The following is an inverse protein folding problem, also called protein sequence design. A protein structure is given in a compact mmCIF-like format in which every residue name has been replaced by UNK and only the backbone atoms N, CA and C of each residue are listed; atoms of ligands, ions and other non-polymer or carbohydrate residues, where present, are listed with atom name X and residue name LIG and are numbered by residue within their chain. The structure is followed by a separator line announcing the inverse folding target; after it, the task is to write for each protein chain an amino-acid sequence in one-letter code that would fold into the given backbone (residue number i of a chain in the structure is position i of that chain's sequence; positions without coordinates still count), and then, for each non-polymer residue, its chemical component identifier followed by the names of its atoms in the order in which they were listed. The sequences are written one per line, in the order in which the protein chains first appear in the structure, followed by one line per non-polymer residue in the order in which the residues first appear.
data_IF_806281233036
#
_entry.id   IF_806281233036
#
_cell.length_a   1.000
_cell.length_b   1.000
_cell.length_c   1.000
_cell.angle_alpha   90.00
_cell.angle_beta   90.00
_cell.angle_gamma   90.00
#
_symmetry.space_group_name_H-M   'P 1'
#
loop_
_entity.id
_entity.type
_entity.pdbx_description
1 polymer ?
#
# COMPACT_ATOMS: atom_id res chain seq x y z
N UNK A 1 -53.19 33.95 8.78
CA UNK A 1 -52.36 32.98 9.40
C UNK A 1 -52.98 31.78 9.02
N UNK A 2 -51.97 31.50 8.27
CA UNK A 2 -50.86 30.73 7.47
C UNK A 2 -50.80 29.42 8.20
N UNK A 3 -50.71 27.93 8.68
CA UNK A 3 -49.72 27.35 7.90
C UNK A 3 -50.58 25.87 7.65
N UNK A 4 -50.29 25.65 6.08
CA UNK A 4 -51.11 24.02 5.37
C UNK A 4 -48.97 22.94 5.80
N UNK A 5 -50.02 21.90 6.59
CA UNK A 5 -49.27 21.41 6.24
C UNK A 5 -48.70 19.73 4.68
N UNK A 6 -47.25 20.26 4.20
CA UNK A 6 -47.26 19.61 3.09
C UNK A 6 -46.09 18.42 3.34
N UNK A 7 -46.69 17.11 3.01
CA UNK A 7 -45.89 16.16 3.14
C UNK A 7 -44.77 16.09 1.87
N UNK A 8 -44.14 15.87 2.20
CA UNK A 8 -42.93 15.32 1.39
C UNK A 8 -42.44 14.00 1.87
N UNK A 9 -42.84 12.76 0.84
CA UNK A 9 -41.76 12.03 0.23
C UNK A 9 -40.47 11.62 0.14
N UNK A 10 -39.69 11.45 0.86
CA UNK A 10 -38.20 11.39 0.40
C UNK A 10 -37.74 10.08 -0.55
N UNK A 11 -37.83 10.01 -2.29
CA UNK A 11 -37.68 9.18 -2.56
C UNK A 11 -36.13 8.45 -2.66
N UNK A 12 -35.94 7.43 -2.09
CA UNK A 12 -34.46 6.23 -2.10
C UNK A 12 -33.89 6.72 -3.30
N UNK A 13 -32.76 7.10 -3.64
CA UNK A 13 -31.80 6.55 -4.94
C UNK A 13 -31.11 6.28 -4.64
N UNK A 14 -30.69 4.73 -4.90
CA UNK A 14 -29.32 4.23 -4.41
C UNK A 14 -28.22 4.79 -4.57
N UNK A 15 -27.25 5.24 -4.08
CA UNK A 15 -25.87 5.68 -4.31
C UNK A 15 -25.28 3.85 -4.53
N UNK A 16 -25.12 3.66 -6.00
CA UNK A 16 -23.59 2.49 -5.60
C UNK A 16 -22.71 2.92 -5.87
N UNK A 17 -22.26 2.95 -4.62
CA UNK A 17 -20.49 2.81 -4.54
C UNK A 17 -19.90 1.75 -5.18
N UNK A 18 -19.27 2.17 -6.50
CA UNK A 18 -18.45 1.57 -6.93
C UNK A 18 -17.27 1.76 -6.02
N UNK A 19 -16.57 -0.09 -5.83
CA UNK A 19 -15.79 -0.19 -5.16
C UNK A 19 -13.93 0.41 -5.99
N UNK A 20 -13.99 1.21 -5.82
CA UNK A 20 -12.27 1.19 -6.27
C UNK A 20 -11.03 0.40 -5.45
N UNK A 21 -10.90 0.07 -6.42
CA UNK A 21 -9.38 -0.98 -5.77
C UNK A 21 -8.39 0.22 -5.71
N UNK A 22 -7.79 -0.19 -4.55
CA UNK A 22 -6.57 1.07 -4.01
C UNK A 22 -5.87 0.63 -4.81
N UNK A 23 -4.98 1.37 -5.73
CA UNK A 23 -3.25 1.14 -6.06
C UNK A 23 -2.35 0.48 -5.06
N UNK A 24 -1.62 -0.55 -5.99
CA UNK A 24 -0.22 -1.23 -4.45
C UNK A 24 0.41 -0.39 -4.66
N UNK A 25 1.10 0.32 -3.92
CA UNK A 25 2.27 1.37 -3.29
C UNK A 25 3.43 0.07 -2.77
N UNK A 26 4.39 -0.37 -3.64
CA UNK A 26 5.11 -0.92 -2.78
C UNK A 26 6.54 -0.04 -2.24
N UNK A 27 7.27 -0.30 -1.41
CA UNK A 27 8.81 0.34 -1.02
C UNK A 27 9.23 -0.27 -0.70
N UNK A 28 10.54 0.49 -0.93
CA UNK A 28 11.93 -1.00 -0.93
C UNK A 28 13.02 0.64 -0.38
N UNK A 29 12.98 0.50 1.04
CA UNK A 29 14.23 1.31 1.82
C UNK A 29 15.98 0.65 1.49
N UNK A 30 16.42 1.23 1.26
CA UNK A 30 17.78 0.42 1.34
C UNK A 30 19.00 1.44 2.02
N UNK A 31 19.54 0.92 3.10
CA UNK A 31 20.62 1.84 3.69
C UNK A 31 21.61 2.31 3.14
N UNK A 32 22.36 3.15 3.23
CA UNK A 32 23.73 3.71 2.94
C UNK A 32 24.49 3.60 3.39
N UNK A 33 24.76 2.58 3.78
CA UNK A 33 26.37 2.16 4.58
C UNK A 33 27.40 3.47 3.94
N UNK A 34 27.68 4.62 4.24
CA UNK A 34 29.04 5.37 3.86
C UNK A 34 29.94 5.20 5.10
N UNK A 35 31.31 4.73 4.60
CA UNK A 35 32.12 4.82 4.91
C UNK A 35 33.24 5.85 4.90
N UNK A 36 33.29 6.74 5.67
CA UNK A 36 34.61 7.59 6.10
C UNK A 36 35.48 7.18 5.64
N UNK A 37 36.58 7.55 4.91
CA UNK A 37 37.82 7.28 4.66
C UNK A 37 38.63 8.75 4.21
N UNK A 38 39.55 8.64 5.21
CA UNK A 38 40.24 10.35 5.16
C UNK A 38 40.91 10.40 4.31
N UNK A 39 40.93 11.53 3.33
CA UNK A 39 41.87 12.21 2.33
C UNK A 39 43.15 12.71 3.01
N UNK A 40 44.63 11.61 3.25
CA UNK A 40 46.01 12.16 2.93
C UNK A 40 46.80 12.40 1.70
N UNK A 41 46.95 13.19 1.47
CA UNK A 41 47.65 13.63 0.24
C UNK A 41 49.17 13.60 0.55
N UNK A 42 49.91 12.60 -0.36
CA UNK A 42 51.33 12.65 -0.85
C UNK A 42 51.68 11.98 -2.47
N UNK A 43 51.88 13.07 -3.56
CA UNK A 43 52.56 12.71 -4.55
C UNK A 43 53.62 11.76 -4.93
N UNK A 44 53.03 10.94 -5.80
CA UNK A 44 54.58 10.86 -6.65
C UNK A 44 54.14 9.83 -7.91
N UNK A 45 54.38 10.24 -9.23
CA UNK A 45 54.86 10.06 -10.20
C UNK A 45 54.67 8.65 -11.03
N UNK A 46 53.91 8.25 -12.20
CA UNK A 46 54.68 7.79 -13.74
C UNK A 46 55.47 6.47 -13.61
N UNK A 47 55.23 5.14 -14.06
CA UNK A 47 56.51 4.87 -15.51
C UNK A 47 55.91 3.31 -15.47
N UNK A 48 55.50 3.23 -16.94
CA UNK A 48 56.12 2.40 -17.84
C UNK A 48 56.07 0.52 -17.67
N UNK A 49 55.05 0.56 -18.80
CA UNK A 49 55.59 -1.05 -19.51
C UNK A 49 54.76 -1.73 -20.17
N UNK A 50 53.90 -2.36 -20.96
CA UNK A 50 53.88 -2.91 -22.28
C UNK A 50 53.82 -4.32 -21.27
N UNK A 51 52.87 -5.61 -22.21
CA UNK A 51 53.39 -6.90 -22.74
C UNK A 51 51.87 -7.58 -22.66
N UNK A 52 51.09 -7.86 -24.00
CA UNK A 52 51.17 -9.00 -25.05
C UNK A 52 50.18 -9.92 -24.22
N UNK A 53 48.67 -9.56 -25.51
CA UNK A 53 48.01 -10.70 -25.90
C UNK A 53 47.91 -12.27 -25.66
N UNK A 54 46.78 -13.16 -26.12
CA UNK A 54 46.62 -13.87 -26.33
C UNK A 54 45.04 -13.98 -26.35
N UNK A 55 44.07 -14.46 -27.70
CA UNK A 55 42.93 -14.70 -27.63
C UNK A 55 42.66 -16.21 -27.76
N UNK A 56 41.57 -16.48 -27.44
CA UNK A 56 40.61 -17.68 -28.10
C UNK A 56 38.64 -16.98 -28.29
N UNK A 57 38.75 -17.36 -29.14
CA UNK A 57 37.50 -16.99 -29.37
C UNK A 57 36.40 -18.44 -29.60
N UNK A 58 35.06 -18.66 -28.67
CA UNK A 58 34.23 -19.26 -29.19
C UNK A 58 33.01 -19.01 -28.57
N UNK A 59 32.27 -18.46 -30.24
CA UNK A 59 30.64 -18.79 -29.95
C UNK A 59 29.58 -18.85 -29.32
N UNK A 60 28.87 -18.06 -29.03
CA UNK A 60 27.14 -18.05 -28.86
C UNK A 60 26.43 -18.24 -27.30
N UNK A 61 26.14 -17.38 -26.66
CA UNK A 61 24.42 -17.09 -27.41
C UNK A 61 24.01 -15.97 -26.65
N UNK A 62 22.94 -15.41 -27.36
CA UNK A 62 22.40 -13.94 -26.66
C UNK A 62 21.36 -14.23 -25.92
N UNK A 63 21.20 -14.27 -24.59
CA UNK A 63 19.93 -14.14 -23.64
C UNK A 63 19.80 -12.72 -23.41
N UNK A 64 18.75 -12.57 -23.86
CA UNK A 64 17.87 -11.39 -23.75
C UNK A 64 17.31 -11.37 -22.30
N UNK A 65 17.52 -9.78 -22.03
CA UNK A 65 17.26 -8.78 -21.15
C UNK A 65 16.40 -9.64 -19.97
N UNK A 66 16.68 -9.97 -18.99
CA UNK A 66 15.98 -10.29 -17.85
C UNK A 66 16.58 -9.14 -17.05
N UNK A 67 15.86 -8.00 -16.83
CA UNK A 67 16.40 -6.39 -16.21
C UNK A 67 15.61 -7.45 -14.77
N UNK A 68 16.69 -6.71 -14.08
CA UNK A 68 17.18 -7.08 -12.48
C UNK A 68 15.48 -6.68 -11.87
N UNK A 69 14.84 -7.23 -11.13
CA UNK A 69 13.96 -6.87 -10.17
C UNK A 69 14.58 -6.11 -8.39
N UNK A 70 15.72 -5.44 -8.17
CA UNK A 70 16.21 -4.90 -7.77
C UNK A 70 16.82 -3.63 -7.08
N UNK A 71 16.36 -2.69 -8.27
CA UNK A 71 16.91 -1.27 -8.19
C UNK A 71 15.70 -0.18 -8.08
N UNK A 72 14.56 -0.40 -7.63
CA UNK A 72 13.29 1.14 -7.62
C UNK A 72 13.47 1.34 -5.94
N UNK A 73 13.81 2.61 -5.63
CA UNK A 73 13.15 3.43 -4.16
C UNK A 73 11.87 3.26 -4.30
N UNK A 74 10.88 3.18 -5.13
CA UNK A 74 9.17 3.73 -5.07
C UNK A 74 8.73 3.19 -6.53
N UNK A 75 7.79 2.17 -6.03
CA UNK A 75 6.75 1.64 -7.34
C UNK A 75 5.35 2.00 -7.56
N UNK A 76 4.51 2.38 -8.25
CA UNK A 76 3.25 2.39 -8.08
C UNK A 76 2.68 1.83 -9.63
N UNK A 77 1.93 1.13 -9.02
CA UNK A 77 1.07 0.41 -9.95
C UNK A 77 -0.47 0.30 -10.41
N UNK A 78 -1.32 0.73 -11.05
CA UNK A 78 -2.73 1.13 -11.35
C UNK A 78 -3.76 0.69 -12.36
N UNK A 79 -4.58 0.83 -12.50
CA UNK A 79 -5.46 0.73 -13.75
C UNK A 79 -5.92 2.16 -14.89
N UNK A 80 -5.70 1.15 -15.55
CA UNK A 80 -5.98 2.69 -16.58
C UNK A 80 -7.13 2.25 -17.19
N UNK A 81 -8.48 3.21 -16.80
CA UNK A 81 -9.82 3.16 -17.50
C UNK A 81 -10.11 3.80 -18.06
N UNK A 82 -11.15 3.38 -19.21
CA UNK A 82 -11.95 4.65 -20.30
C UNK A 82 -13.50 5.08 -19.63
N UNK A 83 -13.88 5.77 -20.95
CA UNK A 83 -15.10 6.84 -20.10
C UNK A 83 -16.35 5.58 -19.47
N UNK A 84 -15.91 4.41 -19.89
CA UNK A 84 -17.23 3.66 -19.40
C UNK A 84 -16.47 2.74 -18.46
N UNK A 85 -16.19 3.21 -18.04
CA UNK A 85 -15.15 2.32 -16.42
C UNK A 85 -14.34 0.95 -16.88
N UNK A 86 -14.40 0.86 -18.12
CA UNK A 86 -13.51 -0.80 -18.59
C UNK A 86 -11.90 -0.12 -18.34
N UNK A 87 -11.51 -1.33 -17.73
CA UNK A 87 -9.89 -1.46 -17.68
C UNK A 87 -9.39 -2.18 -19.14
N UNK A 88 -8.43 -0.90 -19.66
CA UNK A 88 -7.54 -1.29 -20.41
C UNK A 88 -6.14 -1.84 -20.55
N UNK A 89 -5.65 -1.56 -19.22
CA UNK A 89 -5.08 -2.18 -18.88
C UNK A 89 -3.65 -1.68 -17.41
N UNK A 90 -2.19 -1.74 -17.58
CA UNK A 90 -2.22 -1.02 -16.61
C UNK A 90 -0.95 -0.01 -16.71
N UNK A 91 -0.65 1.12 -15.53
CA UNK A 91 0.28 2.13 -15.62
C UNK A 91 1.41 1.63 -14.41
N UNK A 92 2.13 1.42 -14.98
CA UNK A 92 3.81 1.27 -13.45
C UNK A 92 4.44 2.30 -13.54
N UNK A 93 4.18 3.46 -12.78
CA UNK A 93 5.26 4.14 -12.63
C UNK A 93 6.28 3.44 -11.48
N UNK A 94 8.09 3.47 -11.94
CA UNK A 94 8.92 3.69 -10.50
C UNK A 94 9.69 4.53 -10.62
N UNK A 95 10.01 4.77 -9.66
CA UNK A 95 11.16 6.03 -9.43
C UNK A 95 12.61 4.95 -8.98
N UNK A 96 13.88 4.77 -9.88
CA UNK A 96 15.15 4.56 -8.95
C UNK A 96 15.61 4.62 -8.03
N UNK A 97 16.81 4.34 -7.40
CA UNK A 97 17.62 5.15 -6.61
C UNK A 97 18.45 6.15 -6.56
N UNK A 98 18.40 6.55 -8.60
CA UNK A 98 19.26 7.81 -8.47
C UNK A 98 17.96 8.76 -8.76
N UNK A 99 16.83 8.69 -8.44
CA UNK A 99 15.60 9.64 -8.75
C UNK A 99 14.90 9.61 -9.81
N UNK A 100 15.31 9.12 -11.04
CA UNK A 100 14.59 8.80 -12.28
C UNK A 100 13.49 7.95 -12.03
N UNK A 101 12.17 8.97 -12.71
CA UNK A 101 10.89 8.45 -12.36
C UNK A 101 10.54 7.53 -13.99
N UNK A 102 10.50 6.56 -14.14
CA UNK A 102 9.70 5.65 -15.13
C UNK A 102 8.09 5.33 -15.24
N UNK A 103 7.21 5.59 -16.48
CA UNK A 103 5.96 5.09 -16.76
C UNK A 103 5.79 3.74 -17.83
N UNK A 104 5.77 3.06 -17.19
CA UNK A 104 5.39 1.71 -17.99
C UNK A 104 3.43 1.46 -18.40
N UNK A 105 3.48 1.73 -19.51
CA UNK A 105 2.62 0.96 -20.38
C UNK A 105 1.83 0.21 -21.00
N UNK A 106 1.19 -0.74 -20.19
CA UNK A 106 0.78 -2.50 -20.81
C UNK A 106 -0.53 -2.17 -20.72
N UNK A 107 -1.73 -1.73 -22.54
CA UNK A 107 -2.37 -1.16 -22.85
C UNK A 107 -3.26 -2.02 -23.69
N UNK A 108 -4.74 -2.32 -23.77
CA UNK A 108 -5.39 -2.95 -24.60
C UNK A 108 -6.49 -2.32 -25.04
N UNK A 109 -7.24 -1.93 -26.15
CA UNK A 109 -8.27 -1.77 -26.94
C UNK A 109 -8.67 -0.49 -26.75
N UNK A 110 -7.50 0.80 -27.16
CA UNK A 110 -7.59 2.25 -27.61
C UNK A 110 -7.47 2.13 -29.34
N UNK A 111 -8.05 3.02 -29.86
CA UNK A 111 -7.73 2.54 -31.68
C UNK A 111 -6.56 3.45 -32.08
N UNK A 112 -6.54 3.01 -33.53
CA UNK A 112 -5.36 3.37 -34.04
C UNK A 112 -4.86 4.70 -33.84
N UNK A 113 -4.01 5.43 -33.30
CA UNK A 113 -3.80 7.24 -33.36
C UNK A 113 -2.31 7.44 -32.32
N UNK A 114 -2.47 8.78 -32.72
CA UNK A 114 -1.69 9.48 -31.77
C UNK A 114 -2.42 10.09 -30.61
N UNK A 115 -1.70 9.79 -29.67
CA UNK A 115 -2.75 10.36 -28.32
C UNK A 115 -2.20 11.19 -27.45
N UNK A 116 -2.34 12.57 -26.91
CA UNK A 116 -2.09 13.40 -26.09
C UNK A 116 -2.05 12.62 -24.83
N UNK A 117 -0.97 12.88 -23.58
CA UNK A 117 -0.56 12.32 -22.52
C UNK A 117 -0.69 13.11 -21.54
N UNK A 118 -1.27 13.36 -20.40
CA UNK A 118 -0.68 14.28 -19.12
C UNK A 118 -0.90 13.35 -17.91
N UNK A 119 -0.08 14.24 -16.87
CA UNK A 119 -0.41 13.92 -15.42
C UNK A 119 -1.02 14.92 -14.63
N UNK A 120 -1.90 14.72 -14.28
CA UNK A 120 -2.73 16.08 -13.86
C UNK A 120 -2.98 16.01 -12.34
N UNK A 121 -3.53 17.37 -11.72
CA UNK A 121 -3.43 17.67 -10.19
C UNK A 121 -4.01 16.99 -8.89
N UNK A 122 -4.77 16.14 -9.63
CA UNK A 122 -5.90 15.53 -8.93
C UNK A 122 -5.74 13.91 -9.04
N UNK A 123 -5.80 13.54 -8.17
CA UNK A 123 -5.35 11.30 -7.88
C UNK A 123 -7.52 10.96 -8.02
N UNK A 124 -7.93 12.06 -9.22
CA UNK A 124 -9.73 11.14 -9.04
C UNK A 124 -9.67 10.91 -10.50
N UNK A 125 -10.07 9.96 -10.86
CA UNK A 125 -10.08 9.66 -12.62
C UNK A 125 -12.42 9.23 -12.37
N UNK A 126 -13.24 10.15 -12.33
CA UNK A 126 -14.41 9.83 -12.46
C UNK A 126 -14.55 9.90 -13.74
N UNK A 127 -15.25 8.51 -14.33
CA UNK A 127 -15.81 8.63 -15.79
C UNK A 127 -16.86 8.82 -15.78
N UNK A 128 -17.93 9.73 -16.56
CA UNK A 128 -17.26 9.15 -18.15
C UNK A 128 -16.10 10.41 -18.71
N UNK A 129 -16.01 11.48 -17.86
CA UNK A 129 -15.67 12.78 -18.00
C UNK A 129 -14.24 13.26 -17.78
N UNK A 130 -13.77 12.17 -16.31
CA UNK A 130 -12.24 12.54 -15.60
C UNK A 130 -12.16 13.91 -15.51
N UNK A 131 -13.01 14.97 -16.04
CA UNK A 131 -12.46 16.19 -15.28
C UNK A 131 -12.65 16.56 -13.84
N UNK A 132 -12.75 15.96 -12.98
CA UNK A 132 -12.25 15.58 -11.73
C UNK A 132 -10.67 15.86 -11.39
N UNK A 133 -9.88 15.33 -12.62
CA UNK A 133 -8.70 14.75 -12.34
C UNK A 133 -8.19 16.93 -12.19
N UNK A 134 -8.67 16.82 -12.33
CA UNK A 134 -7.91 19.00 -12.49
C UNK A 134 -6.90 19.08 -13.54
N UNK A 135 -5.93 19.96 -13.80
CA UNK A 135 -5.59 20.81 -14.82
C UNK A 135 -4.07 20.25 -14.75
N UNK A 136 -3.23 20.26 -15.42
CA UNK A 136 -1.97 19.06 -15.60
C UNK A 136 -1.07 19.89 -14.77
N UNK A 137 0.09 19.00 -14.14
CA UNK A 137 0.57 19.16 -13.28
C UNK A 137 2.06 19.93 -13.14
N UNK A 138 1.93 20.69 -13.21
CA UNK A 138 2.46 22.46 -13.24
C UNK A 138 3.15 23.18 -12.11
N UNK A 139 3.75 22.80 -11.29
CA UNK A 139 4.24 23.12 -9.79
C UNK A 139 5.03 24.19 -9.91
N UNK A 140 5.83 24.63 -11.54
CA UNK A 140 6.89 25.74 -11.98
C UNK A 140 6.07 27.01 -12.41
N UNK A 141 4.56 26.42 -12.94
CA UNK A 141 4.24 27.55 -13.34
C UNK A 141 4.72 28.30 -15.01
N UNK A 142 4.94 26.88 -14.70
CA UNK A 142 5.72 27.14 -16.87
C UNK A 142 3.94 26.68 -17.70
N UNK A 143 4.73 27.27 -19.13
CA UNK A 143 3.46 26.73 -20.32
C UNK A 143 3.61 25.81 -20.28
N UNK A 144 2.76 24.82 -20.71
CA UNK A 144 2.41 23.64 -21.75
C UNK A 144 3.38 23.52 -23.06
N UNK A 145 4.24 22.26 -22.68
CA UNK A 145 4.75 21.69 -24.15
C UNK A 145 6.05 22.18 -24.43
N UNK A 146 6.64 20.92 -25.22
CA UNK A 146 8.52 20.94 -24.94
C UNK A 146 8.91 22.14 -26.10
N UNK A 147 7.79 22.82 -27.06
CA UNK A 147 8.07 23.49 -28.36
C UNK A 147 8.00 24.99 -27.47
N UNK A 148 7.41 25.12 -26.13
CA UNK A 148 6.86 26.51 -25.69
C UNK A 148 8.40 27.24 -25.24
N UNK A 149 8.59 28.90 -24.90
CA UNK A 149 9.30 29.49 -24.55
C UNK A 149 9.97 29.16 -23.12
N UNK A 150 9.23 28.64 -22.24
CA UNK A 150 8.91 28.38 -20.76
C UNK A 150 8.57 26.90 -20.37
N UNK A 151 7.74 26.35 -21.17
CA UNK A 151 7.46 24.76 -21.05
C UNK A 151 8.89 23.94 -20.74
N UNK A 152 8.93 22.69 -20.68
CA UNK A 152 6.95 22.26 -20.18
C UNK A 152 6.70 21.87 -19.31
N UNK A 153 5.44 21.80 -18.92
CA UNK A 153 5.14 21.21 -17.40
C UNK A 153 5.56 19.89 -17.22
N UNK A 154 5.50 20.07 -15.74
CA UNK A 154 6.49 18.65 -15.01
C UNK A 154 6.08 17.30 -15.59
N UNK A 155 4.09 17.86 -15.83
CA UNK A 155 3.47 16.39 -16.22
C UNK A 155 2.85 16.88 -17.56
N UNK A 156 3.55 16.99 -18.44
CA UNK A 156 3.64 17.08 -19.56
C UNK A 156 4.44 15.57 -20.39
N UNK A 157 3.86 15.00 -21.41
CA UNK A 157 4.33 13.19 -21.72
C UNK A 157 4.26 13.39 -23.07
N UNK A 158 5.19 12.48 -23.74
CA UNK A 158 4.88 12.24 -25.40
C UNK A 158 3.71 11.40 -25.78
N UNK A 159 2.96 12.24 -27.01
CA UNK A 159 2.04 11.03 -27.26
C UNK A 159 2.41 9.95 -27.40
N UNK A 160 1.22 9.66 -26.94
CA UNK A 160 0.96 7.75 -27.57
C UNK A 160 0.98 7.32 -28.69
N UNK A 161 1.73 6.71 -29.10
CA UNK A 161 1.18 5.74 -30.30
C UNK A 161 0.87 4.35 -30.23
N UNK A 162 -0.09 4.77 -30.74
CA UNK A 162 -1.26 2.96 -30.68
C UNK A 162 -1.25 2.34 -32.15
N UNK A 163 -0.78 1.25 -32.29
CA UNK A 163 -0.98 0.53 -34.02
C UNK A 163 -2.83 -0.04 -34.42
N UNK A 164 -2.38 -0.38 -35.17
CA UNK A 164 -3.55 -1.07 -35.77
C UNK A 164 -4.40 -2.13 -35.08
N UNK A 165 -3.35 -2.87 -34.20
CA UNK A 165 -3.84 -3.27 -32.88
C UNK A 165 -4.00 -3.59 -32.02
N UNK A 166 -4.25 -2.37 -31.79
CA UNK A 166 -4.63 -1.56 -30.41
C UNK A 166 -4.37 -1.83 -29.29
N UNK A 167 -2.89 -2.44 -29.04
CA UNK A 167 -1.68 -2.67 -27.90
C UNK A 167 -0.76 -1.50 -27.64
N UNK A 168 -0.60 -1.29 -26.96
CA UNK A 168 0.35 -0.51 -25.72
C UNK A 168 1.57 -1.72 -25.12
N UNK A 169 2.28 -1.40 -25.58
CA UNK A 169 3.54 -1.59 -24.56
C UNK A 169 4.77 -0.46 -24.42
N UNK A 170 5.01 0.75 -23.57
CA UNK A 170 5.73 1.60 -23.80
C UNK A 170 6.67 1.98 -22.33
N UNK A 171 7.71 1.89 -22.48
CA UNK A 171 8.23 2.82 -21.36
C UNK A 171 8.83 4.39 -21.37
N UNK A 172 8.40 5.34 -20.59
CA UNK A 172 8.09 6.52 -20.83
C UNK A 172 9.17 7.21 -19.72
N UNK A 173 10.66 7.61 -19.49
CA UNK A 173 11.02 8.50 -18.43
C UNK A 173 10.45 10.16 -18.35
N UNK A 174 10.27 10.08 -16.82
CA UNK A 174 9.94 11.26 -17.13
C UNK A 174 10.59 12.27 -15.73
N UNK A 175 11.49 13.21 -16.36
CA UNK A 175 13.01 13.82 -15.88
C UNK A 175 12.22 14.89 -14.59
N UNK A 176 11.28 15.11 -14.72
CA UNK A 176 10.83 16.31 -13.93
C UNK A 176 9.86 16.32 -12.73
N UNK A 177 9.31 15.08 -12.73
CA UNK A 177 8.58 14.65 -11.20
C UNK A 177 9.53 13.44 -10.04
N UNK A 178 8.94 13.48 -8.94
CA UNK A 178 8.92 12.54 -8.17
C UNK A 178 8.14 11.45 -7.22
N UNK A 179 8.06 10.52 -7.60
CA UNK A 179 7.34 8.84 -6.54
C UNK A 179 7.70 9.42 -5.02
N UNK A 180 8.45 9.78 -4.77
CA UNK A 180 8.58 10.19 -3.10
C UNK A 180 7.94 11.28 -2.89
N UNK A 181 7.48 11.39 -1.76
CA UNK A 181 6.77 12.48 -0.97
C UNK A 181 7.26 13.65 -0.96
N UNK A 182 8.77 13.46 -0.46
CA UNK A 182 9.73 14.56 -0.02
C UNK A 182 10.25 15.01 -1.09
N UNK A 183 10.24 14.22 -2.18
CA UNK A 183 10.67 15.12 -3.61
C UNK A 183 10.49 15.67 -4.09
N UNK A 184 11.41 17.15 -4.87
CA UNK A 184 10.66 17.99 -5.56
C UNK A 184 10.12 17.33 -6.39
N UNK A 185 8.70 18.70 -6.91
CA UNK A 185 7.68 18.06 -7.88
C UNK A 185 6.81 16.85 -7.71
N UNK A 186 7.32 16.28 -6.56
CA UNK A 186 6.13 15.10 -6.03
C UNK A 186 4.77 14.75 -6.84
N UNK A 187 4.57 13.36 -7.29
CA UNK A 187 3.36 13.04 -7.56
C UNK A 187 2.54 12.74 -6.45
N UNK A 188 3.43 11.82 -5.43
CA UNK A 188 2.52 12.01 -4.25
C UNK A 188 2.32 13.36 -3.20
N UNK A 189 0.79 14.26 -4.06
CA UNK A 189 0.74 15.29 -3.57
C UNK A 189 -0.11 15.13 -2.24
N UNK A 190 -1.35 15.96 -1.81
CA UNK A 190 -2.39 16.22 -0.75
C UNK A 190 -3.53 15.81 -1.61
N UNK A 191 -3.58 16.62 -2.99
CA UNK A 191 -4.66 16.43 -3.96
C UNK A 191 -4.09 15.06 -4.85
N UNK A 192 -3.29 14.49 -4.92
CA UNK A 192 -2.77 13.14 -5.28
C UNK A 192 -2.69 13.29 -6.83
N UNK A 193 -2.45 12.56 -7.90
CA UNK A 193 -2.09 13.06 -9.40
C UNK A 193 -3.30 11.78 -10.07
N UNK A 194 -3.32 12.07 -11.23
CA UNK A 194 -3.60 11.38 -12.33
C UNK A 194 -2.87 11.38 -13.51
N UNK A 195 -2.76 9.87 -13.87
CA UNK A 195 -2.55 10.07 -15.66
C UNK A 195 -3.88 9.89 -16.15
N UNK A 196 -3.92 11.11 -17.73
CA UNK A 196 -4.99 11.20 -18.76
C UNK A 196 -4.40 10.79 -20.00
N UNK A 197 -4.68 10.28 -20.32
CA UNK A 197 -5.10 9.82 -21.78
C UNK A 197 -6.22 10.66 -22.71
N UNK A 198 -5.96 11.70 -24.00
CA UNK A 198 -6.81 12.46 -24.56
C UNK A 198 -7.42 12.11 -25.51
N UNK A 199 -8.30 12.24 -26.10
CA UNK A 199 -8.84 11.86 -27.85
C UNK A 199 -8.34 12.35 -28.78
N UNK A 200 -7.09 13.56 -28.21
CA UNK A 200 -6.45 13.84 -29.55
C UNK A 200 -4.77 14.23 -29.66
N UNK A 201 -4.06 14.20 -30.42
CA UNK A 201 -2.79 14.68 -30.28
C UNK A 201 -2.04 15.83 -30.11
N UNK A 202 -1.45 15.86 -29.05
CA UNK A 202 -0.95 16.99 -27.90
C UNK A 202 -0.29 17.51 -29.07
N UNK A 203 0.12 18.90 -30.07
CA UNK A 203 0.42 19.81 -30.52
C UNK A 203 1.79 20.14 -30.03
N UNK A 204 2.09 20.11 -28.47
CA UNK A 204 3.17 20.53 -27.79
C UNK A 204 3.59 21.81 -27.92
N UNK A 205 2.36 23.05 -27.51
CA UNK A 205 2.47 24.60 -27.80
C UNK A 205 1.07 25.29 -27.16
N UNK A 206 -0.02 24.58 -27.55
CA UNK A 206 -1.50 25.19 -27.21
C UNK A 206 -1.45 25.25 -26.03
N UNK A 207 -1.67 26.42 -25.05
CA UNK A 207 -2.32 26.24 -23.40
C UNK A 207 -3.78 25.85 -23.53
N UNK A 208 -4.06 25.20 -22.50
CA UNK A 208 -3.31 24.58 -21.63
C UNK A 208 -2.69 23.37 -21.80
N UNK A 209 -2.90 22.64 -23.05
CA UNK A 209 -3.29 20.82 -22.96
C UNK A 209 -2.96 20.42 -24.27
N UNK A 210 -2.33 21.46 -24.95
CA UNK A 210 -1.98 21.01 -26.69
C UNK A 210 -2.57 20.37 -27.42
N UNK A 211 -3.86 21.33 -27.35
CA UNK A 211 -5.31 21.21 -28.25
C UNK A 211 -5.44 19.42 -28.38
N UNK A 212 -4.84 18.66 -27.36
CA UNK A 212 -5.30 17.19 -27.47
C UNK A 212 -6.79 17.02 -27.30
N UNK A 213 -7.81 17.46 -27.10
CA UNK A 213 -9.43 17.01 -27.14
C UNK A 213 -9.43 16.58 -25.46
N UNK A 214 -10.81 16.14 -25.80
CA UNK A 214 -11.70 15.47 -24.52
C UNK A 214 -10.61 14.42 -23.95
N UNK A 215 -11.11 14.22 -22.83
CA UNK A 215 -9.99 12.86 -21.70
C UNK A 215 -10.89 11.65 -22.35
N UNK A 216 -9.90 10.36 -22.38
CA UNK A 216 -10.98 9.16 -22.82
C UNK A 216 -10.57 7.87 -21.66
N UNK A 217 -9.33 8.06 -21.48
CA UNK A 217 -8.64 7.31 -20.39
C UNK A 217 -7.71 8.03 -18.85
N UNK A 218 -7.68 7.40 -17.98
CA UNK A 218 -7.52 7.90 -16.63
C UNK A 218 -7.00 6.64 -15.54
N UNK A 219 -5.89 6.68 -15.30
CA UNK A 219 -5.29 6.41 -13.83
C UNK A 219 -5.12 6.90 -12.58
N UNK A 220 -5.39 6.24 -11.72
CA UNK A 220 -5.24 7.29 -10.02
C UNK A 220 -3.92 6.89 -9.90
N UNK A 221 -2.96 7.75 -10.02
CA UNK A 221 -1.39 7.39 -9.72
C UNK A 221 -1.42 7.86 -8.23
N UNK A 222 -1.69 8.82 -7.46
CA UNK A 222 -2.19 9.30 -5.84
C UNK A 222 -3.54 9.26 -5.67
N UNK A 223 -4.05 8.84 -4.93
CA UNK A 223 -5.83 9.42 -4.83
C UNK A 223 -5.34 10.37 -3.75
N UNK A 224 -6.47 11.81 -3.85
CA UNK A 224 -6.63 12.85 -2.99
C UNK A 224 -6.07 12.31 -1.21
N UNK A 225 -5.63 12.88 -0.47
CA UNK A 225 -5.31 12.43 0.68
C UNK A 225 -6.55 13.44 1.79
N UNK A 226 -7.81 13.76 1.59
CA UNK A 226 -8.72 14.42 1.58
C UNK A 226 -10.05 13.62 1.49
N UNK A 227 -10.10 12.57 0.50
CA UNK A 227 -10.81 11.41 0.34
C UNK A 227 -10.68 10.16 0.58
N UNK A 228 -9.10 10.19 1.08
CA UNK A 228 -8.49 9.39 2.47
C UNK A 228 -8.42 9.78 3.85
N UNK A 229 -9.47 9.25 4.51
CA UNK A 229 -9.24 9.29 6.39
C UNK A 229 -7.83 9.25 6.81
N UNK A 230 -6.84 9.53 5.39
CA UNK A 230 -5.25 8.98 5.91
C UNK A 230 -4.03 9.94 5.61
N UNK A 231 -4.02 11.25 5.64
CA UNK A 231 -2.83 11.89 5.49
C UNK A 231 -3.09 13.74 5.63
N UNK A 232 -3.50 14.08 7.01
CA UNK A 232 -2.76 15.14 7.25
C UNK A 232 -1.28 14.78 7.57
N UNK A 233 -0.82 16.20 6.74
CA UNK A 233 1.14 15.53 7.22
C UNK A 233 0.91 15.70 8.62
N UNK A 234 0.97 14.42 9.50
CA UNK A 234 1.64 14.37 11.00
C UNK A 234 2.99 13.31 10.51
N UNK A 235 3.72 13.99 11.01
CA UNK A 235 4.94 13.34 11.50
C UNK A 235 5.25 11.70 11.64
N UNK A 236 4.01 10.95 11.55
CA UNK A 236 3.63 9.14 11.08
C UNK A 236 4.36 8.75 9.88
N UNK A 237 4.91 8.01 10.21
CA UNK A 237 5.47 7.09 8.82
C UNK A 237 4.42 5.91 8.56
N UNK A 238 3.87 5.33 9.12
CA UNK A 238 2.65 4.77 9.37
C UNK A 238 1.40 4.71 10.11
N UNK A 239 0.59 4.81 10.04
CA UNK A 239 -0.85 4.52 10.79
C UNK A 239 -2.06 3.29 10.42
N UNK A 240 -2.49 3.20 11.60
CA UNK A 240 -3.71 2.14 11.69
C UNK A 240 -4.59 2.51 12.79
N UNK A 241 -5.96 2.51 11.91
CA UNK A 241 -7.12 3.01 12.68
C UNK A 241 -8.02 1.76 12.89
N UNK A 242 -8.28 1.05 13.36
CA UNK A 242 -9.69 0.30 13.81
C UNK A 242 -10.62 0.12 15.04
N UNK A 243 -12.00 -0.15 14.64
CA UNK A 243 -12.83 -0.61 15.45
C UNK A 243 -12.88 -1.23 16.57
N UNK A 244 -12.95 -0.92 17.52
CA UNK A 244 -13.24 -2.11 19.16
C UNK A 244 -14.23 -2.46 19.30
N UNK A 245 -14.55 -3.81 18.81
CA UNK A 245 -15.67 -4.54 19.40
C UNK A 245 -15.91 -5.23 20.96
N UNK A 246 -17.09 -5.39 21.25
CA UNK A 246 -17.56 -5.76 22.66
C UNK A 246 -17.69 -7.49 22.36
N UNK A 247 -17.86 -8.32 23.35
CA UNK A 247 -18.16 -10.01 23.25
C UNK A 247 -19.69 -9.98 22.31
N UNK A 248 -20.22 -8.98 22.10
CA UNK A 248 -22.14 -8.83 21.28
C UNK A 248 -21.61 -8.39 19.82
N UNK A 249 -20.39 -8.21 19.55
CA UNK A 249 -19.99 -7.41 17.79
C UNK A 249 -20.51 -6.01 18.08
N UNK A 250 -20.90 -5.27 19.18
CA UNK A 250 -20.83 -4.02 19.06
C UNK A 250 -19.38 -3.30 19.08
N UNK A 251 -19.51 -2.06 18.59
CA UNK A 251 -18.61 -1.00 18.50
C UNK A 251 -18.52 -0.14 19.37
N UNK A 252 -17.34 -0.13 20.57
CA UNK A 252 -17.07 0.64 21.36
C UNK A 252 -16.27 1.99 21.08
N UNK A 253 -15.75 2.09 19.95
CA UNK A 253 -15.09 3.32 19.31
C UNK A 253 -14.21 2.33 18.24
N UNK A 254 -12.60 3.60 18.87
CA UNK A 254 -11.83 3.36 17.68
C UNK A 254 -10.40 3.02 18.58
N UNK A 255 -9.28 2.47 17.54
CA UNK A 255 -7.88 2.30 18.46
C UNK A 255 -7.37 2.71 17.03
N UNK A 256 -6.51 3.87 17.40
CA UNK A 256 -5.71 4.51 16.39
C UNK A 256 -4.18 4.36 16.63
N UNK A 257 -2.97 3.22 16.24
CA UNK A 257 -1.94 3.28 16.58
C UNK A 257 -0.76 3.73 15.32
N UNK A 258 0.17 4.93 15.29
CA UNK A 258 0.62 5.27 14.80
C UNK A 258 2.09 5.52 15.03
N UNK A 259 2.84 5.14 13.95
CA UNK A 259 4.51 5.18 14.15
C UNK A 259 5.41 6.52 13.72
N UNK A 260 5.39 7.30 14.59
CA UNK A 260 6.70 8.41 13.99
C UNK A 260 7.91 8.22 12.95
N UNK A 261 8.28 9.53 12.31
CA UNK A 261 9.38 8.92 11.73
C UNK A 261 10.72 9.09 12.49
N UNK A 262 10.71 9.36 13.69
CA UNK A 262 11.60 8.69 14.53
C UNK A 262 11.47 7.35 15.22
N UNK A 263 9.88 6.53 14.78
CA UNK A 263 10.13 4.84 15.08
C UNK A 263 9.62 4.86 16.07
N UNK A 264 8.91 5.88 17.07
CA UNK A 264 7.90 5.79 18.41
C UNK A 264 6.47 5.53 17.54
N UNK A 265 6.02 4.37 18.19
CA UNK A 265 4.83 3.82 18.25
C UNK A 265 3.80 4.39 19.29
N UNK A 266 2.70 5.29 18.87
CA UNK A 266 1.67 5.75 19.52
C UNK A 266 0.34 4.95 19.26
N UNK A 267 -0.74 4.81 20.44
CA UNK A 267 -1.88 3.76 20.47
C UNK A 267 -2.98 5.34 20.69
N UNK A 268 -3.77 5.52 20.22
CA UNK A 268 -4.69 6.29 20.75
C UNK A 268 -6.04 5.43 21.02
N UNK A 269 -6.62 5.90 21.87
CA UNK A 269 -8.20 4.94 22.26
C UNK A 269 -9.00 6.12 22.23
N UNK A 270 -10.00 5.88 21.49
CA UNK A 270 -11.41 6.89 21.70
C UNK A 270 -12.41 5.60 22.01
N UNK A 271 -12.98 5.32 22.76
CA UNK A 271 -13.88 4.80 23.54
C UNK A 271 -15.31 5.35 24.15
N UNK A 272 -16.09 4.43 24.15
CA UNK A 272 -17.36 4.45 25.04
C UNK A 272 -17.90 3.16 25.12
N UNK A 273 -18.43 3.37 26.31
CA UNK A 273 -19.97 1.63 26.67
C UNK A 273 -18.91 0.81 28.02
N UNK A 274 -17.99 1.27 28.07
CA UNK A 274 -16.75 0.33 29.21
C UNK A 274 -17.44 0.50 30.31
N UNK A 275 -17.57 0.10 31.42
CA UNK A 275 -17.72 0.10 33.23
C UNK A 275 -16.56 0.79 33.31
N UNK A 276 -16.95 1.81 34.65
CA UNK A 276 -15.88 2.40 35.37
C UNK A 276 -15.25 1.03 36.40
N UNK A 277 -13.86 1.16 35.63
CA UNK A 277 -12.74 0.34 36.57
C UNK A 277 -11.42 0.52 35.60
N UNK A 278 -10.78 0.01 36.27
CA UNK A 278 -8.86 -0.60 35.35
C UNK A 278 -9.03 -1.82 34.80
N UNK A 279 -8.69 -2.38 33.75
CA UNK A 279 -8.37 -2.84 32.44
C UNK A 279 -7.48 -3.68 32.09
N UNK A 280 -6.76 -4.40 32.26
CA UNK A 280 -5.52 -5.14 31.68
C UNK A 280 -5.70 -4.95 29.94
N UNK A 281 -4.69 -4.52 29.26
CA UNK A 281 -4.20 -4.25 28.01
C UNK A 281 -3.04 -5.27 26.86
N UNK A 282 -3.73 -5.86 26.20
CA UNK A 282 -1.79 -6.41 25.77
C UNK A 282 -2.49 -6.33 23.90
N UNK A 283 -1.28 -6.27 23.22
CA UNK A 283 -1.27 -6.72 21.81
C UNK A 283 -1.06 -8.52 21.98
N UNK A 284 -1.85 -8.79 20.90
CA UNK A 284 -1.53 -10.53 20.61
C UNK A 284 -1.15 -10.58 19.06
N UNK A 285 -0.76 -12.02 18.93
CA UNK A 285 -0.09 -12.60 17.86
C UNK A 285 -0.61 -12.88 16.89
N UNK A 286 -2.43 -12.90 16.64
CA UNK A 286 -2.64 -13.00 15.50
C UNK A 286 -3.76 -12.32 15.30
N UNK A 287 -3.76 -11.19 14.10
CA UNK A 287 -4.61 -10.48 13.33
C UNK A 287 -6.03 -10.94 13.20
N UNK A 288 -7.15 -11.50 14.56
CA UNK A 288 -8.08 -11.90 14.54
C UNK A 288 -8.90 -11.79 15.98
N UNK A 289 -10.17 -11.46 15.67
CA UNK A 289 -10.94 -11.14 16.79
C UNK A 289 -12.48 -11.33 17.16
N UNK A 290 -12.43 -13.13 16.94
CA UNK A 290 -13.90 -13.41 17.22
C UNK A 290 -14.80 -13.43 18.05
N UNK A 291 -15.67 -12.33 18.10
CA UNK A 291 -15.84 -12.86 19.37
C UNK A 291 -17.43 -13.87 19.55
N UNK A 292 -17.46 -14.27 20.60
CA UNK A 292 -17.70 -13.62 21.84
C UNK A 292 -16.55 -13.89 22.55
N UNK A 293 -15.45 -14.60 22.22
CA UNK A 293 -14.38 -14.88 23.50
C UNK A 293 -13.22 -14.26 22.69
N UNK A 294 -12.66 -14.14 21.46
CA UNK A 294 -10.94 -13.32 20.93
C UNK A 294 -10.51 -14.42 20.77
N UNK A 295 -10.53 -15.63 21.08
CA UNK A 295 -9.64 -16.63 21.52
C UNK A 295 -8.22 -16.98 20.73
N UNK A 296 -8.89 -16.46 19.14
CA UNK A 296 -8.28 -16.79 17.58
C UNK A 296 -7.07 -15.54 17.47
N UNK A 297 -7.39 -14.19 18.44
CA UNK A 297 -5.79 -13.40 18.39
C UNK A 297 -4.69 -14.35 19.06
N UNK A 298 -4.90 -15.38 19.68
CA UNK A 298 -3.37 -16.02 19.74
C UNK A 298 -3.65 -15.36 21.20
N UNK A 299 -1.80 -15.33 21.77
CA UNK A 299 -0.86 -14.92 22.76
C UNK A 299 -0.56 -13.66 22.69
N UNK A 300 0.05 -13.26 23.59
CA UNK A 300 0.69 -12.22 24.25
C UNK A 300 1.81 -11.75 22.99
N UNK A 301 1.66 -10.60 22.22
CA UNK A 301 2.87 -10.61 21.52
C UNK A 301 3.90 -10.42 22.19
N UNK A 302 5.03 -11.61 22.41
CA UNK A 302 6.18 -11.54 23.03
C UNK A 302 7.30 -11.84 21.75
N UNK A 303 7.84 -11.33 20.93
CA UNK A 303 9.20 -11.51 20.28
C UNK A 303 10.34 -11.93 20.52
N UNK A 304 10.33 -11.23 22.10
CA UNK A 304 11.57 -11.39 22.35
C UNK A 304 11.86 -13.09 23.69
N UNK A 305 10.72 -13.36 23.72
CA UNK A 305 10.64 -14.92 24.47
C UNK A 305 10.51 -14.24 26.51
N UNK A 306 10.11 -13.18 26.73
CA UNK A 306 10.66 -12.43 28.32
C UNK A 306 9.08 -12.85 28.84
N UNK A 307 9.11 -12.82 30.05
CA UNK A 307 8.43 -12.85 31.03
C UNK A 307 6.83 -11.56 31.41
N UNK A 308 5.65 -11.74 31.19
CA UNK A 308 4.94 -10.79 31.45
C UNK A 308 5.23 -9.62 31.98
N UNK A 309 5.04 -8.54 31.71
CA UNK A 309 4.90 -7.52 32.75
C UNK A 309 5.93 -7.11 33.44
N UNK A 310 5.73 -5.32 33.62
CA UNK A 310 6.62 -4.26 33.87
C UNK A 310 7.57 -4.60 35.22
N UNK A 311 6.92 -5.70 36.15
CA UNK A 311 7.31 -6.05 37.37
C UNK A 311 8.34 -7.21 37.19
N UNK A 312 8.27 -7.42 36.26
CA UNK A 312 8.96 -9.21 36.10
C UNK A 312 10.58 -9.02 36.20
N UNK A 313 11.29 -9.67 36.19
CA UNK A 313 12.65 -9.91 36.25
C UNK A 313 13.54 -9.95 35.12
N UNK A 314 12.59 -9.87 34.26
CA UNK A 314 13.05 -10.25 32.08
C UNK A 314 12.25 -9.64 31.90
N UNK A 315 10.71 -9.49 31.86
CA UNK A 315 9.89 -8.48 31.34
C UNK A 315 9.69 -6.92 31.19
N UNK A 316 9.01 -5.98 30.44
CA UNK A 316 7.43 -6.76 29.39
C UNK A 316 7.77 -7.64 28.64
N UNK A 317 6.58 -8.28 28.44
CA UNK A 317 6.99 -8.72 26.61
C UNK A 317 6.63 -7.36 25.96
N UNK A 318 6.71 -6.85 24.17
CA UNK A 318 6.74 -5.80 23.79
C UNK A 318 5.23 -5.94 23.86
N UNK A 319 4.09 -6.56 23.70
CA UNK A 319 2.73 -6.30 23.46
C UNK A 319 2.22 -6.15 24.56
N UNK A 320 3.04 -5.81 26.04
CA UNK A 320 2.52 -5.55 27.30
C UNK A 320 1.94 -3.88 27.16
N UNK A 321 0.89 -3.49 27.75
CA UNK A 321 0.57 -2.11 28.01
C UNK A 321 -0.17 -1.99 29.06
N UNK A 322 -0.18 -0.44 29.32
CA UNK A 322 -0.45 0.42 30.76
C UNK A 322 -1.97 -0.12 31.06
N UNK A 323 -2.59 -0.25 32.30
CA UNK A 323 -4.01 -0.59 32.27
C UNK A 323 -4.56 0.52 31.98
N UNK A 324 -6.06 0.51 31.36
CA UNK A 324 -6.67 1.31 30.62
C UNK A 324 -8.02 2.12 32.17
N UNK A 325 -7.55 3.24 32.42
CA UNK A 325 -8.77 3.67 33.59
C UNK A 325 -10.21 4.27 32.74
N UNK A 326 -10.88 3.68 32.83
CA UNK A 326 -12.19 4.22 32.81
C UNK A 326 -13.76 4.54 33.89
N UNK A 327 -13.63 6.19 33.42
CA UNK A 327 -14.37 6.63 34.46
C UNK A 327 -15.94 6.21 34.80
N UNK A 328 -16.68 7.26 35.93
CA UNK A 328 -18.31 6.95 35.93
C UNK A 328 -18.61 7.55 34.50
N UNK A 329 -18.10 8.11 33.84
CA UNK A 329 -19.17 8.24 32.35
C UNK A 329 -18.91 7.07 31.42
N UNK A 330 -17.84 6.15 31.48
CA UNK A 330 -17.70 5.06 30.29
C UNK A 330 -17.26 5.60 29.18
N UNK A 331 -16.56 6.66 29.74
CA UNK A 331 -15.76 7.36 27.92
C UNK A 331 -14.15 6.74 28.08
N UNK A 332 -13.30 6.88 26.88
CA UNK A 332 -12.14 6.91 26.79
C UNK A 332 -11.60 7.87 25.68
N UNK A 333 -10.15 8.67 26.61
CA UNK A 333 -9.63 9.28 25.53
C UNK A 333 -8.50 9.57 26.19
N UNK A 334 -7.54 8.60 25.50
CA UNK A 334 -6.33 8.32 26.21
C UNK A 334 -4.84 7.94 24.83
N UNK A 335 -4.00 8.63 25.34
CA UNK A 335 -3.43 8.41 24.17
C UNK A 335 -1.55 7.35 24.35
N UNK A 336 -1.18 6.46 24.32
CA UNK A 336 -0.17 5.58 24.90
C UNK A 336 1.16 5.47 23.99
N UNK A 337 2.47 5.94 24.68
CA UNK A 337 3.64 5.37 23.72
C UNK A 337 3.69 3.69 23.69
N UNK A 338 4.37 3.14 23.05
CA UNK A 338 4.22 2.01 22.86
C UNK A 338 5.68 1.57 22.54
N UNK A 339 6.98 1.55 23.09
CA UNK A 339 8.24 2.07 22.72
C UNK A 339 9.25 0.76 22.25
N UNK A 340 8.69 -0.71 22.13
CA UNK A 340 8.98 -2.03 21.70
C UNK A 340 9.02 -2.51 20.53
N UNK A 341 7.65 -1.86 19.87
CA UNK A 341 7.04 -2.69 18.59
C UNK A 341 7.34 -1.41 17.30
N UNK A 342 7.05 -2.07 16.25
CA UNK A 342 7.36 -1.67 15.10
C UNK A 342 5.49 -1.57 14.00
N UNK A 343 4.68 -0.67 13.28
CA UNK A 343 4.11 -0.66 12.15
C UNK A 343 4.66 -1.26 11.09
N UNK A 344 5.96 -0.60 10.92
CA UNK A 344 6.50 -1.27 9.80
C UNK A 344 6.76 -2.32 9.79
N UNK A 345 6.35 -3.49 7.90
CA UNK A 345 6.34 -4.25 8.05
C UNK A 345 8.05 -5.30 8.45
N UNK A 346 9.12 -4.68 7.94
CA UNK A 346 10.26 -4.66 8.30
C UNK A 346 11.11 -4.45 9.90
N UNK A 347 10.16 -3.51 10.48
CA UNK A 347 10.85 -3.26 11.73
C UNK A 347 10.68 -4.01 12.48
N UNK A 348 12.24 -4.19 13.19
CA UNK A 348 12.10 -4.87 14.62
C UNK A 348 10.31 -5.23 15.73
N UNK A 349 10.22 -6.07 15.69
CA UNK A 349 8.66 -6.40 16.51
C UNK A 349 7.93 -5.68 16.00
N UNK A 350 7.57 -5.95 14.56
CA UNK A 350 6.84 -5.58 13.95
C UNK A 350 5.21 -5.93 14.36
N UNK A 351 4.45 -5.24 14.36
CA UNK A 351 2.87 -5.82 13.91
C UNK A 351 2.26 -6.16 12.66
N UNK A 352 3.17 -5.52 12.16
CA UNK A 352 2.62 -5.88 10.57
C UNK A 352 3.33 -7.24 10.22
N UNK A 353 2.78 -8.33 11.46
CA UNK A 353 3.67 -9.90 10.78
C UNK A 353 2.53 -10.74 9.88
N UNK A 354 3.05 -11.70 9.03
CA UNK A 354 1.81 -12.18 8.09
C UNK A 354 0.76 -13.14 8.99
N UNK A 355 0.75 -13.29 10.26
CA UNK A 355 -0.30 -13.45 11.27
C UNK A 355 -1.17 -12.16 11.62
N UNK A 356 -0.77 -11.30 11.36
CA UNK A 356 -0.81 -10.23 11.54
C UNK A 356 -1.00 -9.76 13.23
N UNK A 357 -2.08 -8.98 14.05
CA UNK A 357 -1.86 -8.59 15.34
C UNK A 357 -3.14 -7.84 15.74
N UNK A 358 -3.79 -8.25 17.37
CA UNK A 358 -4.61 -7.36 17.47
C UNK A 358 -4.57 -7.04 18.91
N UNK A 359 -5.51 -6.12 19.28
CA UNK A 359 -5.57 -5.54 20.44
C UNK A 359 -6.24 -6.18 21.20
N UNK A 360 -6.21 -6.09 22.48
CA UNK A 360 -7.08 -7.21 23.71
C UNK A 360 -7.08 -6.23 24.91
N UNK A 361 -8.70 -6.23 25.48
CA UNK A 361 -8.84 -5.43 26.27
C UNK A 361 -9.46 -6.20 27.65
N UNK A 362 -8.92 -6.68 28.27
CA UNK A 362 -9.26 -8.03 29.76
C UNK A 362 -10.30 -7.44 30.89
N UNK A 363 -11.38 -7.85 31.33
CA UNK A 363 -12.44 -7.60 32.12
C UNK A 363 -11.95 -7.39 33.60
N UNK A 364 -10.53 -7.39 33.83
CA UNK A 364 -9.75 -7.22 34.78
C UNK A 364 -8.50 -6.91 34.69
N UNK A 365 -8.02 -6.08 35.79
CA UNK A 365 -6.52 -5.22 35.88
C UNK A 365 -5.53 -6.31 35.97
N UNK A 366 -4.36 -5.67 34.83
CA UNK A 366 -3.23 -6.44 34.90
C UNK A 366 -2.05 -5.76 35.37
N UNK A 367 -1.83 -7.14 36.86
CA UNK A 367 -1.35 -6.69 38.36
C UNK A 367 0.48 -6.78 37.76
N UNK A 368 0.64 -6.44 36.38
CA UNK A 368 2.24 -5.94 35.81
C UNK A 368 2.83 -7.78 36.21
N UNK A 369 2.95 -8.82 36.48
CA UNK A 369 3.75 -9.73 37.25
C UNK A 369 3.20 -11.25 36.82
N UNK A 370 1.91 -11.44 36.79
CA UNK A 370 1.63 -13.00 37.04
C UNK A 370 1.36 -13.21 35.63
N UNK A 371 2.17 -14.72 35.46
CA UNK A 371 1.88 -15.61 34.15
C UNK A 371 1.02 -15.68 33.71
N UNK A 372 0.48 -15.83 32.14
CA UNK A 372 1.13 -15.07 31.43
C UNK A 372 0.51 -14.20 31.29
N UNK A 373 -0.62 -13.37 31.39
CA UNK A 373 -1.19 -11.95 31.29
C UNK A 373 -1.48 -11.46 32.44
N UNK A 374 -0.96 -11.21 33.51
CA UNK A 374 -1.10 -10.22 34.54
C UNK A 374 -2.23 -10.66 35.79
N UNK A 375 -2.81 -11.72 35.46
CA UNK A 375 -3.99 -12.27 36.14
C UNK A 375 -5.31 -10.53 35.86
N UNK A 376 -5.31 -10.26 34.20
CA UNK A 376 -6.19 -9.68 33.59
C UNK A 376 -7.69 -10.50 33.94
N UNK A 377 -7.43 -11.51 33.75
CA UNK A 377 -9.17 -12.26 33.74
C UNK A 377 -9.70 -12.34 31.74
N UNK A 378 -10.52 -12.79 31.64
CA UNK A 378 -11.11 -12.93 30.27
C UNK A 378 -11.14 -11.55 28.89
N UNK A 379 -10.71 -12.23 28.64
CA UNK A 379 -11.37 -10.88 26.96
C UNK A 379 -12.47 -10.27 26.67
N UNK A 380 -12.43 -8.67 26.62
CA UNK A 380 -14.10 -8.61 26.75
C UNK A 380 -13.84 -7.43 25.26
N UNK A 381 -13.24 -7.08 25.05
CA UNK A 381 -13.01 -6.19 23.37
C UNK A 381 -11.87 -6.20 22.93
N UNK A 382 -12.32 -5.96 21.58
CA UNK A 382 -10.70 -6.50 20.92
C UNK A 382 -10.79 -5.53 19.60
N UNK A 383 -9.87 -5.49 18.66
CA UNK A 383 -9.54 -4.99 17.71
C UNK A 383 -8.51 -5.88 16.98
N UNK A 384 -8.66 -5.93 15.46
CA UNK A 384 -7.68 -6.43 14.58
C UNK A 384 -6.92 -5.05 14.31
N UNK A 385 -5.32 -4.96 14.51
CA UNK A 385 -4.44 -4.39 14.43
C UNK A 385 -4.07 -4.48 12.83
N UNK A 386 -3.59 -5.53 12.75
CA UNK A 386 -3.72 -6.08 11.12
C UNK A 386 -4.01 -7.30 11.13
N UNK A 387 -4.73 -7.77 9.97
CA UNK A 387 -5.07 -9.00 9.83
C UNK A 387 -4.16 -10.00 8.88
N UNK A 388 -4.47 -11.38 9.25
CA UNK A 388 -3.60 -12.46 8.41
C UNK A 388 -3.85 -12.08 6.64
N UNK A 389 -2.11 -12.15 6.27
CA UNK A 389 -2.11 -11.65 4.89
C UNK A 389 -3.10 -13.07 4.15
N UNK A 390 -3.16 -14.29 4.41
CA UNK A 390 -3.86 -15.11 3.86
C UNK A 390 -5.77 -14.80 4.12
N UNK A 391 -5.71 -14.20 4.58
CA UNK A 391 -7.52 -13.84 4.76
C UNK A 391 -7.49 -12.16 4.60
N UNK A 392 -6.47 -11.44 4.52
CA UNK A 392 -6.69 -10.55 3.16
C UNK A 392 -7.10 -10.48 1.72
N UNK A 393 -8.16 -10.22 1.07
CA UNK A 393 -8.34 -10.83 -0.11
C UNK A 393 -7.73 -9.61 -1.28
N UNK A 394 -6.29 -9.56 -0.73
CA UNK A 394 -5.12 -8.57 -1.45
C UNK A 394 -4.41 -9.67 -1.97
N UNK A 395 -3.72 -10.14 -0.94
CA UNK A 395 -2.61 -11.37 -1.10
C UNK A 395 -3.10 -12.64 -1.39
N UNK A 396 -3.64 -12.95 -2.42
CA UNK A 396 -3.86 -14.36 -2.91
C UNK A 396 -2.97 -14.28 -4.21
N UNK A 397 -1.57 -14.26 -4.26
CA UNK A 397 -0.93 -14.58 -5.15
C UNK A 397 -0.70 -15.71 -5.74
N UNK A 398 -1.46 -15.64 -7.42
CA UNK A 398 -1.65 -17.24 -8.23
C UNK A 398 -0.19 -18.19 -7.95
N UNK A 399 -0.82 -18.84 -7.69
CA UNK A 399 -0.16 -20.11 -7.34
C UNK A 399 -0.96 -21.03 -8.17
N UNK A 400 -0.47 -20.81 -9.17
CA UNK A 400 -1.14 -21.73 -10.72
C UNK A 400 0.10 -22.10 -11.81
N UNK A 401 0.81 -23.18 -10.79
CA UNK A 401 1.89 -23.67 -11.31
C UNK A 401 1.35 -24.96 -11.91
N UNK A 402 0.75 -25.01 -13.05
CA UNK A 402 0.02 -26.15 -14.03
C UNK A 402 1.49 -27.01 -14.28
N UNK A 403 1.33 -28.09 -13.46
CA UNK A 403 2.33 -29.30 -14.26
C UNK A 403 1.60 -30.13 -15.04
N UNK A 404 1.17 -29.86 -16.41
CA UNK A 404 1.08 -31.18 -17.31
C UNK A 404 2.27 -31.77 -17.53
N UNK A 405 2.53 -32.79 -16.95
CA UNK A 405 3.80 -33.96 -17.73
C UNK A 405 2.23 -35.20 -18.38
N UNK A 406 2.38 -34.93 -19.54
CA UNK A 406 1.43 -36.09 -20.03
C UNK A 406 2.56 -36.78 -20.81
N UNK A 407 2.59 -37.92 -20.07
CA UNK A 407 3.07 -39.61 -21.28
C UNK A 407 2.40 -40.89 -20.59
N UNK A 408 1.59 -40.99 -21.53
CA UNK A 408 0.94 -42.52 -21.52
C UNK A 408 1.43 -43.74 -21.50
N UNK A 409 0.62 -44.76 -21.28
CA UNK A 409 0.97 -46.75 -21.56
C UNK A 409 1.72 -47.00 -19.90
N UNK A 410 0.88 -48.28 -19.79
CA UNK A 410 -0.06 -49.15 -20.38
C UNK A 410 -0.65 -50.23 -19.07
N UNK A 411 -1.80 -50.79 -19.28
CA UNK A 411 -1.96 -51.84 -19.66
C UNK A 411 -1.76 -52.72 -18.12
N UNK A 412 -3.48 -52.78 -17.30
CA UNK A 412 -3.81 -54.57 -17.01
C UNK A 412 -5.20 -53.94 -16.14
N UNK A 413 -6.29 -54.83 -16.64
CA UNK A 413 -7.34 -55.46 -16.37
C UNK A 413 -6.98 -56.42 -15.71
N UNK A 414 -7.60 -56.62 -14.16
CA UNK A 414 -7.58 -57.41 -13.26
C UNK A 414 -9.42 -57.35 -12.64
N UNK A 415 -10.29 -57.98 -13.37
CA UNK A 415 -11.76 -58.37 -12.84
C UNK A 415 -11.45 -59.19 -12.00
N UNK A 416 -11.82 -59.73 -10.60
CA UNK A 416 -12.32 -60.56 -9.63
C UNK A 416 -13.71 -60.32 -9.13
N UNK A 417 -15.01 -60.61 -9.60
CA UNK A 417 -15.97 -61.49 -9.49
C UNK A 417 -15.99 -62.74 -8.47
N UNK A 418 -16.50 -62.61 -7.26
CA UNK A 418 -16.39 -64.09 -6.78
C UNK A 418 -17.79 -63.81 -6.14
N UNK A 419 -18.27 -64.94 -6.31
CA UNK A 419 -19.64 -65.07 -5.85
C UNK A 419 -19.99 -66.75 -5.37
N UNK A 420 -20.35 -67.15 -4.12
CA UNK A 420 -20.90 -68.02 -3.35
C UNK A 420 -19.98 -69.36 -3.16
N UNK A 421 -20.16 -70.44 -3.04
CA UNK A 421 -20.84 -70.85 -1.51
C UNK A 421 -20.21 -72.11 -0.93
N UNK A 422 -20.56 -72.58 0.25
CA UNK A 422 -20.36 -73.66 1.45
C UNK A 422 -19.81 -73.59 2.40
N UNK A 423 -20.02 -74.03 3.46
CA UNK A 423 -20.77 -74.96 3.80
C UNK A 423 -21.90 -74.28 5.57
#
# INVERSE_FOLDING_TARGET
MKNLRKLLTLSSAGLLLSTFSPSTVTLFAQEDTGSEETSEVMDSQSTDTEGNETTEEANEETTEDAANDSDYAFEVETEVINNEEKVLGTATFRQDTEGVVTLELALEGLSEGEYGMHIHTVGLATAPTFEDAGGHFNPEEVEHGTESETGPHAGDLPNLVVGEDGTVNETIEIPNVSLDPEGENTLNSTDGTSLIIHTGTDDYMTQPTGDAGDRQAAAVIFAPLEDSEFYQANDYAFEVETEVINTEEEVLGTATFRQDAEGVVTLELALEGLTEGEYGMHIHTVGLATAPTFEDAGGHFNPEEVEHGTESETGPHAGDLPNLVVGEDGTVNETIEIPNVSLDPEGENTLNSTDGTSLIIHTGTDDYMTQPTGDAGDRQAAAVIFAPLEDSEFYQASDSATSNDDTSTSEEEVDEETTEDTE
#
